data_IF_154567663723
#
_entry.id   IF_154567663723
#
_cell.length_a   1.000
_cell.length_b   1.000
_cell.length_c   1.000
_cell.angle_alpha   90.00
_cell.angle_beta   90.00
_cell.angle_gamma   90.00
#
_symmetry.space_group_name_H-M   'P 1'
#
loop_
_entity.id
_entity.type
_entity.pdbx_description
1 polymer ?
#
# COMPACT_ATOMS: atom_id res chain seq x y z
N UNK A 1 -21.39 5.05 2.99
CA UNK A 1 -20.25 5.81 2.94
C UNK A 1 -20.19 6.74 2.05
N UNK A 2 -19.67 7.81 2.44
CA UNK A 2 -19.83 8.95 1.87
C UNK A 2 -18.74 9.02 0.43
N UNK A 3 -19.18 9.03 -1.14
CA UNK A 3 -18.05 8.46 -1.77
C UNK A 3 -17.09 10.01 -2.29
N UNK A 4 -15.69 9.87 -1.92
CA UNK A 4 -15.32 11.32 -2.22
C UNK A 4 -15.41 11.75 -4.05
N UNK A 5 -15.80 12.57 -4.15
CA UNK A 5 -15.52 13.22 -5.56
C UNK A 5 -15.58 14.53 -5.55
N UNK A 6 -14.47 14.64 -6.75
CA UNK A 6 -14.33 15.96 -6.78
C UNK A 6 -13.89 16.37 -8.35
N UNK A 7 -13.98 17.74 -9.14
CA UNK A 7 -13.80 17.61 -10.91
C UNK A 7 -12.42 18.13 -10.78
N UNK A 8 -11.73 18.85 -9.54
CA UNK A 8 -10.20 18.99 -10.54
C UNK A 8 -9.50 19.36 -8.94
N UNK A 9 -8.47 18.46 -8.74
CA UNK A 9 -7.34 18.46 -7.80
C UNK A 9 -6.14 19.59 -8.05
N UNK A 10 -5.42 20.06 -6.87
CA UNK A 10 -4.89 21.25 -7.05
C UNK A 10 -3.46 20.54 -5.75
N UNK A 11 -2.36 20.58 -6.26
CA UNK A 11 -1.13 20.86 -4.81
C UNK A 11 -1.49 22.44 -4.42
N UNK A 12 -1.27 23.17 -3.62
CA UNK A 12 -0.92 24.26 -2.89
C UNK A 12 0.68 23.75 -1.71
N UNK A 13 1.24 24.91 -2.00
CA UNK A 13 2.10 25.26 -0.97
C UNK A 13 1.86 26.43 0.23
N UNK A 14 1.99 26.09 1.40
CA UNK A 14 1.46 26.89 2.35
C UNK A 14 2.66 27.31 2.85
N UNK A 15 3.17 28.93 2.02
CA UNK A 15 3.93 30.07 2.66
C UNK A 15 5.41 29.53 2.00
N UNK A 16 6.22 30.14 2.08
CA UNK A 16 7.57 29.90 1.46
C UNK A 16 8.21 29.19 2.74
N UNK A 17 8.79 28.30 2.15
CA UNK A 17 9.85 27.27 3.09
C UNK A 17 8.84 26.76 4.33
N UNK A 18 7.22 26.80 4.09
CA UNK A 18 6.16 25.99 4.80
C UNK A 18 5.52 26.93 5.93
N UNK A 19 5.93 28.34 5.66
CA UNK A 19 5.83 29.75 6.79
C UNK A 19 4.34 29.54 7.49
N UNK A 20 3.13 28.76 6.25
CA UNK A 20 1.61 28.89 7.10
C UNK A 20 1.21 27.38 6.99
N UNK A 21 2.25 26.44 7.45
CA UNK A 21 1.53 25.22 7.75
C UNK A 21 0.85 24.61 8.68
N UNK A 22 1.69 25.28 9.53
CA UNK A 22 1.06 25.15 10.94
C UNK A 22 -0.41 26.27 11.10
N UNK A 23 -0.52 26.81 10.65
CA UNK A 23 -1.36 27.91 10.71
C UNK A 23 -2.54 27.30 9.96
N UNK A 24 -2.52 26.84 8.74
CA UNK A 24 -3.41 26.23 7.73
C UNK A 24 -3.65 25.09 8.40
N UNK A 25 -3.17 23.70 8.85
CA UNK A 25 -3.65 23.16 8.94
C UNK A 25 -4.55 23.00 10.82
N UNK A 26 -3.91 24.22 11.47
CA UNK A 26 -4.58 24.22 12.88
C UNK A 26 -5.98 24.62 13.08
N UNK A 27 -5.91 26.13 11.81
CA UNK A 27 -7.65 27.15 11.57
C UNK A 27 -7.78 26.75 10.51
N UNK A 28 -8.02 25.48 9.86
CA UNK A 28 -8.83 24.93 8.51
C UNK A 28 -8.79 25.52 7.88
N UNK A 29 -7.75 26.48 7.53
CA UNK A 29 -7.74 27.37 6.11
C UNK A 29 -6.73 27.33 4.42
N UNK A 30 -7.04 27.67 3.91
CA UNK A 30 -5.89 27.77 2.72
C UNK A 30 -5.32 29.12 3.14
N UNK A 31 -3.94 29.49 2.70
CA UNK A 31 -3.51 30.38 2.87
C UNK A 31 -2.58 31.06 1.25
N UNK A 32 -2.93 31.85 0.83
CA UNK A 32 -1.97 32.18 -0.56
C UNK A 32 -1.38 33.81 -0.65
N UNK A 33 -0.26 33.22 -1.29
CA UNK A 33 0.47 34.52 -1.14
C UNK A 33 0.89 35.44 -2.32
N UNK A 34 -0.23 35.68 -2.80
CA UNK A 34 0.33 36.87 -4.44
C UNK A 34 -0.38 37.66 -3.91
N UNK A 35 0.70 38.56 -2.80
CA UNK A 35 0.06 40.24 -2.22
C UNK A 35 -0.09 40.91 -3.26
N UNK A 36 0.31 41.29 -3.72
CA UNK A 36 0.03 41.82 -5.24
C UNK A 36 -0.68 42.02 -5.73
N UNK A 37 -2.03 40.94 -5.69
CA UNK A 37 -2.98 40.93 -6.82
C UNK A 37 -4.23 41.30 -6.75
N UNK A 38 -4.47 42.13 -7.50
CA UNK A 38 -6.05 43.21 -7.16
C UNK A 38 -7.09 41.96 -6.95
N UNK A 39 -7.24 42.09 -5.62
CA UNK A 39 -8.27 41.70 -5.27
C UNK A 39 -9.75 41.84 -5.78
N UNK A 40 -9.73 43.01 -5.63
CA UNK A 40 -11.48 43.23 -6.58
C UNK A 40 -11.96 42.93 -7.70
N UNK A 41 -10.28 42.86 -8.33
CA UNK A 41 -11.00 42.81 -9.76
C UNK A 41 -10.85 40.79 -9.79
N UNK A 42 -10.15 40.65 -9.07
CA UNK A 42 -9.87 38.90 -8.75
C UNK A 42 -11.97 38.30 -8.19
N UNK A 43 -12.48 38.92 -7.15
CA UNK A 43 -13.67 39.03 -7.18
C UNK A 43 -14.93 38.97 -8.06
N UNK A 44 -14.20 40.41 -9.05
CA UNK A 44 -15.48 40.62 -10.37
C UNK A 44 -14.78 39.33 -11.61
N UNK A 45 -14.12 38.68 -11.15
CA UNK A 45 -13.48 36.95 -12.61
C UNK A 45 -12.73 38.70 -13.82
N UNK A 46 -12.52 39.60 -12.96
CA UNK A 46 -12.01 39.88 -14.51
C UNK A 46 -10.42 39.81 -14.32
N UNK A 47 -10.22 38.68 -15.10
CA UNK A 47 -9.04 37.72 -15.26
C UNK A 47 -7.64 38.82 -16.31
N UNK A 48 -8.52 39.89 -17.02
CA UNK A 48 -7.23 40.10 -18.12
C UNK A 48 -6.90 41.57 -17.34
N UNK A 49 -7.92 42.52 -16.55
CA UNK A 49 -7.47 42.84 -15.49
C UNK A 49 -6.29 42.46 -14.36
N UNK A 50 -6.43 41.13 -14.03
CA UNK A 50 -5.63 41.21 -13.26
C UNK A 50 -4.11 40.81 -14.16
N UNK A 51 -4.14 40.09 -15.19
CA UNK A 51 -2.90 39.96 -15.79
C UNK A 51 -2.46 41.28 -16.39
N UNK A 52 -2.97 42.30 -16.74
CA UNK A 52 -2.60 43.64 -17.30
C UNK A 52 -1.74 44.28 -15.77
N UNK A 53 -2.06 44.26 -14.72
CA UNK A 53 -1.66 44.16 -13.41
C UNK A 53 -0.11 43.48 -13.16
N UNK A 54 -0.30 42.11 -13.06
CA UNK A 54 0.25 41.44 -12.90
C UNK A 54 1.82 41.04 -14.06
N UNK A 55 1.26 41.84 -14.89
CA UNK A 55 2.58 42.02 -16.26
C UNK A 55 3.15 43.12 -15.97
N UNK A 56 2.60 44.07 -15.14
CA UNK A 56 3.25 45.47 -14.70
C UNK A 56 4.08 45.30 -13.82
N UNK A 57 3.67 44.74 -12.85
CA UNK A 57 4.15 44.18 -11.50
C UNK A 57 5.70 43.19 -11.84
N UNK A 58 5.74 42.28 -12.57
CA UNK A 58 6.41 41.07 -12.98
C UNK A 58 7.53 41.63 -14.21
N UNK A 59 6.90 42.62 -14.67
CA UNK A 59 8.07 43.05 -16.03
C UNK A 59 7.87 42.13 -16.85
N UNK A 60 7.19 40.89 -16.74
CA UNK A 60 7.25 39.55 -18.00
C UNK A 60 5.69 39.27 -17.88
N UNK A 61 5.24 39.06 -19.50
CA UNK A 61 4.32 38.28 -19.81
C UNK A 61 4.06 37.07 -19.40
N UNK A 62 5.24 36.13 -19.56
CA UNK A 62 5.16 34.82 -19.40
C UNK A 62 5.01 34.43 -17.61
N UNK A 63 5.47 35.09 -16.88
CA UNK A 63 5.48 35.25 -15.43
C UNK A 63 3.99 35.40 -14.94
N UNK A 64 3.61 36.87 -15.73
CA UNK A 64 2.27 37.38 -14.81
C UNK A 64 1.20 36.06 -15.53
N UNK A 65 1.11 35.71 -16.96
CA UNK A 65 0.73 34.37 -16.83
C UNK A 65 0.17 33.54 -16.09
N UNK A 66 1.55 32.84 -15.86
CA UNK A 66 1.70 32.02 -14.72
C UNK A 66 1.23 31.67 -13.46
N UNK A 67 1.56 33.88 -12.73
CA UNK A 67 0.71 34.15 -11.98
C UNK A 67 -0.73 33.99 -11.69
N UNK A 68 -1.10 34.71 -12.46
CA UNK A 68 -2.81 34.35 -13.02
C UNK A 68 -3.21 33.21 -13.07
N UNK A 69 -2.55 32.22 -13.31
CA UNK A 69 -3.31 31.27 -13.35
C UNK A 69 -3.61 30.67 -12.38
N UNK A 70 -2.11 30.97 -11.38
CA UNK A 70 -2.56 30.16 -10.01
C UNK A 70 -3.72 31.30 -8.67
N UNK A 71 -3.18 32.35 -9.23
CA UNK A 71 -4.46 33.46 -8.45
C UNK A 71 -5.54 32.42 -9.00
N UNK A 72 -6.08 32.87 -10.10
CA UNK A 72 -7.40 32.06 -10.58
C UNK A 72 -7.80 31.02 -9.74
N UNK A 73 -7.24 29.74 -9.99
CA UNK A 73 -7.30 28.79 -9.08
C UNK A 73 -7.83 28.71 -8.09
N UNK A 74 -7.22 29.61 -7.39
CA UNK A 74 -7.12 29.91 -5.67
C UNK A 74 -9.04 30.56 -5.51
N UNK A 75 -8.68 31.38 -6.50
CA UNK A 75 -10.16 32.49 -6.20
C UNK A 75 -11.41 31.77 -6.96
N UNK A 76 -11.12 30.47 -8.10
CA UNK A 76 -12.46 29.83 -8.33
C UNK A 76 -12.41 28.38 -8.27
N UNK A 77 -11.68 27.87 -7.10
CA UNK A 77 -11.90 27.01 -6.46
C UNK A 77 -13.46 26.80 -5.74
N UNK A 78 -13.74 25.81 -5.76
CA UNK A 78 -15.31 25.52 -5.03
C UNK A 78 -15.11 24.08 -4.46
N UNK A 79 -16.40 23.68 -3.91
CA UNK A 79 -16.46 22.58 -3.29
C UNK A 79 -15.85 21.21 -3.89
N UNK A 80 -16.02 21.29 -5.30
CA UNK A 80 -15.72 20.05 -6.00
C UNK A 80 -14.35 19.39 -6.59
N UNK A 81 -13.75 20.95 -5.79
CA UNK A 81 -11.91 20.81 -6.04
C UNK A 81 -11.30 20.64 -4.70
N UNK A 82 -10.29 19.43 -4.82
CA UNK A 82 -9.70 19.30 -3.56
C UNK A 82 -8.27 19.34 -4.05
N UNK A 83 -7.59 20.29 -2.94
CA UNK A 83 -6.50 20.88 -2.37
C UNK A 83 -5.74 19.76 -1.82
N UNK A 84 -4.00 19.64 -1.97
CA UNK A 84 -3.64 18.88 -1.27
C UNK A 84 -2.17 19.32 -1.04
N UNK A 85 -1.58 19.09 -0.01
CA UNK A 85 -0.22 19.82 0.49
C UNK A 85 0.44 18.35 1.59
N UNK A 86 2.01 19.25 1.47
CA UNK A 86 2.74 17.92 2.37
C UNK A 86 3.24 18.66 3.74
N UNK A 87 3.16 17.89 4.61
CA UNK A 87 3.98 18.69 5.84
C UNK A 87 3.80 17.56 6.70
N UNK A 88 4.82 17.38 7.44
CA UNK A 88 5.92 17.02 8.25
C UNK A 88 5.82 15.05 8.17
N UNK A 89 5.84 14.83 6.31
CA UNK A 89 5.71 13.71 5.54
C UNK A 89 4.61 12.90 5.35
N UNK A 90 3.21 13.44 5.55
CA UNK A 90 2.00 13.50 5.16
C UNK A 90 1.57 14.38 4.00
N UNK A 91 0.44 13.71 3.31
CA UNK A 91 -0.06 14.47 2.75
C UNK A 91 -1.53 14.77 3.49
N UNK A 92 -1.78 15.92 3.41
CA UNK A 92 -3.07 16.43 3.61
C UNK A 92 -4.18 17.13 2.80
N UNK A 93 -5.31 16.75 2.58
CA UNK A 93 -6.13 17.11 1.84
C UNK A 93 -7.48 18.29 2.46
N UNK A 94 -7.94 18.88 1.50
CA UNK A 94 -8.83 19.32 2.03
C UNK A 94 -9.99 19.64 0.96
N UNK A 95 -11.22 20.44 0.71
CA UNK A 95 -12.24 21.14 0.29
C UNK A 95 -11.62 22.45 0.27
N UNK A 96 -12.14 23.92 -0.83
CA UNK A 96 -12.03 25.14 0.09
C UNK A 96 -13.27 25.11 -0.39
N UNK A 97 -13.87 25.98 1.08
CA UNK A 97 -15.28 26.73 1.77
C UNK A 97 -15.27 28.22 1.27
N UNK A 98 -16.16 28.29 1.20
CA UNK A 98 -16.52 30.31 1.94
C UNK A 98 -15.79 31.25 1.04
N UNK A 99 -15.84 32.39 0.79
CA UNK A 99 -15.49 33.34 0.13
C UNK A 99 -13.89 33.35 0.80
N UNK A 100 -12.84 34.11 -0.37
CA UNK A 100 -11.32 34.42 -0.30
C UNK A 100 -11.72 35.97 0.86
N UNK A 101 -10.88 35.65 1.59
CA UNK A 101 -10.22 37.38 2.39
C UNK A 101 -9.14 37.92 1.86
N UNK A 102 -8.84 38.85 1.92
CA UNK A 102 -7.91 39.66 1.66
C UNK A 102 -7.64 40.14 3.09
N UNK A 103 -6.26 39.86 3.83
CA UNK A 103 -5.77 40.20 4.92
C UNK A 103 -4.83 41.34 4.86
N UNK A 104 -4.43 41.69 6.35
CA UNK A 104 -3.77 42.96 6.20
C UNK A 104 -2.25 42.66 5.81
N UNK A 105 -1.85 41.77 5.67
CA UNK A 105 0.19 41.74 5.20
C UNK A 105 -0.18 41.30 3.81
N UNK A 106 -1.56 41.82 3.29
CA UNK A 106 -2.00 41.61 1.83
C UNK A 106 -1.54 40.58 1.11
N UNK A 107 -1.50 38.93 2.05
CA UNK A 107 -2.08 37.70 1.70
C UNK A 107 -3.59 37.48 1.55
N UNK A 108 -3.82 36.50 1.28
CA UNK A 108 -5.22 35.34 0.69
C UNK A 108 -5.17 34.74 1.95
N UNK A 109 -6.58 34.51 2.80
CA UNK A 109 -6.98 33.47 3.37
C UNK A 109 -8.30 32.82 2.46
N UNK A 110 -8.83 31.86 2.86
CA UNK A 110 -10.12 31.29 2.66
C UNK A 110 -10.24 29.78 3.67
N UNK A 111 -11.33 29.71 4.15
CA UNK A 111 -11.98 28.53 5.59
C UNK A 111 -11.70 27.34 4.22
N UNK A 112 -11.72 26.18 4.94
CA UNK A 112 -11.87 25.07 4.23
C UNK A 112 -13.00 24.30 4.62
N UNK A 113 -13.84 23.54 3.69
CA UNK A 113 -14.97 23.32 4.10
C UNK A 113 -15.56 22.06 5.48
N UNK A 114 -14.48 21.03 5.67
CA UNK A 114 -14.35 20.45 6.88
C UNK A 114 -12.79 19.90 7.42
N UNK A 115 -12.66 20.84 7.49
CA UNK A 115 -10.81 20.46 8.20
C UNK A 115 -9.65 20.18 7.01
N UNK A 116 -8.52 20.39 7.10
CA UNK A 116 -7.33 19.11 6.70
C UNK A 116 -7.41 18.11 7.11
N UNK A 117 -7.39 17.23 6.01
CA UNK A 117 -7.38 15.52 6.37
C UNK A 117 -5.82 14.57 5.98
N UNK A 118 -5.75 14.20 7.19
CA UNK A 118 -4.20 13.83 6.33
C UNK A 118 -4.55 11.51 6.51
N UNK A 119 -5.76 11.50 6.35
CA UNK A 119 -6.28 10.37 6.30
C UNK A 119 -7.22 10.17 5.23
N UNK A 120 -7.08 9.08 4.73
CA UNK A 120 -8.17 8.65 3.62
C UNK A 120 -9.87 8.92 4.59
N UNK A 121 -10.61 8.24 3.49
CA UNK A 121 -11.72 8.60 4.19
C UNK A 121 -12.06 7.25 4.94
N UNK A 122 -11.42 5.79 4.67
CA UNK A 122 -11.47 4.25 5.51
C UNK A 122 -10.48 5.03 6.87
N UNK A 123 -9.62 6.35 6.81
CA UNK A 123 -8.90 6.25 8.40
C UNK A 123 -7.46 5.79 8.06
N UNK A 124 -6.91 5.07 7.11
CA UNK A 124 -5.31 5.12 6.32
C UNK A 124 -4.85 6.65 6.37
N UNK A 125 -3.74 6.62 6.95
CA UNK A 125 -2.85 7.16 7.01
C UNK A 125 -1.76 7.69 5.53
N UNK A 126 -2.12 8.89 5.33
CA UNK A 126 -1.36 9.50 4.06
C UNK A 126 -0.49 9.33 3.97
N UNK A 127 0.61 8.71 3.99
CA UNK A 127 2.33 8.89 4.32
C UNK A 127 3.23 9.17 3.12
N UNK A 128 3.96 10.14 2.73
CA UNK A 128 4.49 10.13 1.50
C UNK A 128 5.40 9.02 1.01
N UNK A 129 5.74 8.20 1.98
CA UNK A 129 6.27 6.68 1.82
C UNK A 129 5.59 5.85 1.22
N UNK A 130 4.35 6.08 0.91
CA UNK A 130 3.46 4.55 0.54
C UNK A 130 2.31 5.47 -0.49
N UNK A 131 2.91 6.44 -1.30
CA UNK A 131 2.51 7.47 -2.08
C UNK A 131 3.05 7.26 -3.64
N UNK A 132 2.47 7.02 -4.63
CA UNK A 132 3.35 7.28 -6.22
C UNK A 132 3.92 8.42 -6.54
N UNK A 133 5.39 7.97 -6.46
CA UNK A 133 6.31 9.20 -7.08
C UNK A 133 5.66 10.34 -7.97
N UNK A 134 4.50 9.70 -8.84
CA UNK A 134 4.04 10.31 -10.19
C UNK A 134 3.33 11.58 -9.12
N UNK A 135 2.57 11.36 -7.90
CA UNK A 135 1.64 12.19 -6.94
C UNK A 135 2.58 12.92 -6.74
N UNK A 136 3.61 12.53 -5.90
CA UNK A 136 4.67 13.24 -4.90
C UNK A 136 5.77 14.24 -5.47
N UNK A 137 5.60 14.48 -7.30
CA UNK A 137 6.79 15.33 -7.94
C UNK A 137 5.80 16.60 -7.73
N UNK A 138 4.41 16.43 -7.61
CA UNK A 138 4.05 18.07 -7.42
C UNK A 138 5.06 18.94 -5.94
N UNK A 139 5.53 18.62 -5.09
CA UNK A 139 6.10 18.91 -4.50
C UNK A 139 7.31 19.79 -5.09
N UNK A 140 8.10 19.46 -6.11
CA UNK A 140 8.67 20.07 -6.71
C UNK A 140 8.77 21.23 -7.52
N UNK A 141 7.24 21.37 -7.43
CA UNK A 141 6.54 22.65 -8.58
C UNK A 141 7.27 23.91 -7.50
N UNK A 142 7.83 24.73 -8.64
CA UNK A 142 8.77 25.85 -7.87
C UNK A 142 7.19 27.47 -7.60
N UNK A 143 6.37 27.40 -8.10
CA UNK A 143 5.40 28.20 -7.50
C UNK A 143 4.36 27.59 -6.26
N UNK A 144 3.06 28.43 -6.64
CA UNK A 144 2.21 27.67 -5.03
C UNK A 144 1.29 26.78 -5.89
N UNK A 145 0.87 27.52 -6.74
CA UNK A 145 -0.34 25.89 -6.90
C UNK A 145 0.00 25.66 -8.16
N UNK A 146 -0.48 24.23 -8.33
CA UNK A 146 0.00 23.57 -9.65
C UNK A 146 -1.36 22.50 -9.77
N UNK A 147 -1.82 21.97 -10.86
CA UNK A 147 -2.71 20.59 -11.38
C UNK A 147 -2.18 19.34 -10.85
N UNK A 148 -2.81 18.82 -10.29
CA UNK A 148 -2.64 17.41 -9.79
C UNK A 148 -3.20 16.10 -10.68
N UNK A 149 -2.07 16.16 -11.88
CA UNK A 149 -2.47 15.39 -12.64
C UNK A 149 -2.28 13.64 -12.94
N UNK A 150 -2.44 13.60 -11.72
CA UNK A 150 -2.58 12.19 -11.27
C UNK A 150 -4.04 12.03 -10.28
N UNK A 151 -4.97 12.79 -11.29
CA UNK A 151 -6.56 12.78 -10.27
C UNK A 151 -6.85 11.81 -9.75
N UNK A 152 -7.34 10.68 -10.88
CA UNK A 152 -7.62 9.26 -10.83
C UNK A 152 -7.03 8.75 -9.80
N UNK A 153 -5.78 9.15 -9.29
CA UNK A 153 -5.00 8.35 -8.27
C UNK A 153 -5.44 8.83 -7.14
N UNK A 154 -5.01 9.63 -6.88
CA UNK A 154 -5.78 10.48 -5.61
C UNK A 154 -6.99 10.45 -4.99
N UNK A 155 -7.93 10.29 -5.82
CA UNK A 155 -9.31 10.08 -6.08
C UNK A 155 -9.38 8.72 -5.10
N UNK A 156 -8.76 7.53 -5.87
CA UNK A 156 -8.71 5.70 -5.38
C UNK A 156 -8.02 6.27 -4.06
N UNK A 157 -7.02 6.57 -3.79
CA UNK A 157 -6.17 6.85 -2.72
C UNK A 157 -6.74 7.46 -1.69
N UNK A 158 -7.75 8.25 -1.68
CA UNK A 158 -8.46 9.14 -0.61
C UNK A 158 -9.99 8.15 -0.39
N UNK A 159 -10.29 7.48 -1.34
CA UNK A 159 -11.36 6.83 -1.26
C UNK A 159 -10.94 5.04 -0.63
N UNK A 160 -9.76 4.84 -0.88
CA UNK A 160 -9.60 3.76 -0.10
C UNK A 160 -9.57 2.09 -1.32
N UNK A 161 -9.41 3.07 -2.37
CA UNK A 161 -9.98 2.34 -3.58
C UNK A 161 -8.29 1.31 -4.14
N UNK A 162 -8.50 0.05 -4.23
CA UNK A 162 -7.34 -0.56 -5.59
C UNK A 162 -7.05 0.29 -7.00
N UNK A 163 -5.99 0.13 -7.49
CA UNK A 163 -6.13 0.28 -8.69
C UNK A 163 -6.84 -0.78 -9.40
N UNK A 164 -7.36 -0.28 -10.32
CA UNK A 164 -7.64 -1.67 -11.57
C UNK A 164 -6.57 -2.75 -11.72
N UNK A 165 -5.59 -2.62 -12.16
CA UNK A 165 -4.10 -3.20 -12.08
C UNK A 165 -4.61 -4.07 -10.44
N UNK A 166 -3.89 -3.00 -9.45
CA UNK A 166 -3.32 -3.99 -8.39
C UNK A 166 -4.80 -4.75 -8.03
N UNK A 167 -6.08 -4.41 -8.32
CA UNK A 167 -7.64 -6.05 -7.85
C UNK A 167 -7.55 -6.73 -9.05
N UNK A 168 -6.76 -6.32 -10.17
CA UNK A 168 -6.57 -7.07 -11.25
C UNK A 168 -5.70 -8.46 -10.96
N UNK A 169 -4.52 -7.84 -10.36
CA UNK A 169 -3.58 -8.51 -10.27
C UNK A 169 -4.21 -9.57 -8.38
N UNK A 170 -4.36 -8.99 -7.80
CA UNK A 170 -4.78 -9.61 -6.67
C UNK A 170 -5.57 -11.02 -6.90
N UNK A 171 -6.60 -10.55 -8.09
CA UNK A 171 -7.71 -11.83 -8.14
C UNK A 171 -6.79 -12.81 -9.42
N UNK A 172 -5.84 -12.51 -9.97
CA UNK A 172 -5.23 -13.54 -10.96
C UNK A 172 -4.52 -14.38 -9.64
N UNK A 173 -3.67 -13.42 -8.79
CA UNK A 173 -2.76 -14.45 -7.90
C UNK A 173 -3.87 -15.49 -6.75
N UNK A 174 -4.92 -14.86 -6.79
CA UNK A 174 -6.36 -15.64 -6.08
C UNK A 174 -6.46 -17.00 -6.86
N UNK A 175 -6.77 -16.18 -7.94
CA UNK A 175 -6.59 -17.71 -8.85
C UNK A 175 -6.07 -18.74 -9.19
N UNK A 176 -3.95 -18.08 -9.14
CA UNK A 176 -3.22 -19.22 -9.51
C UNK A 176 -3.03 -20.01 -8.31
N UNK A 177 -3.34 -19.22 -7.03
CA UNK A 177 -3.04 -20.18 -5.76
C UNK A 177 -4.40 -21.52 -5.60
N UNK A 178 -5.05 -21.31 -6.25
CA UNK A 178 -6.59 -22.24 -6.67
C UNK A 178 -6.24 -22.81 -7.73
N UNK A 179 -5.44 -22.87 -8.38
CA UNK A 179 -4.93 -23.54 -9.60
C UNK A 179 -3.73 -24.62 -8.99
N UNK A 180 -2.79 -23.79 -8.54
CA UNK A 180 -1.42 -24.54 -7.79
C UNK A 180 -2.25 -25.83 -6.56
N UNK A 181 -3.09 -25.59 -5.79
CA UNK A 181 -3.93 -26.28 -4.73
C UNK A 181 -4.43 -27.28 -5.52
N UNK A 182 -5.47 -27.20 -6.73
CA UNK A 182 -5.96 -28.02 -7.63
C UNK A 182 -4.49 -29.21 -8.42
N UNK A 183 -3.63 -28.50 -8.82
CA UNK A 183 -2.26 -29.30 -9.14
C UNK A 183 -1.65 -30.18 -8.18
N UNK A 184 -1.19 -29.41 -6.96
CA UNK A 184 -0.93 -30.64 -5.75
C UNK A 184 -1.14 -31.26 -5.55
N UNK A 185 -2.87 -31.49 -5.60
CA UNK A 185 -3.52 -32.89 -5.16
C UNK A 185 -3.18 -34.02 -6.52
N UNK A 186 -2.83 -33.49 -7.70
CA UNK A 186 -2.66 -34.99 -8.63
C UNK A 186 -1.32 -35.65 -8.32
N UNK A 187 -0.15 -34.80 -7.72
CA UNK A 187 0.92 -35.65 -7.50
C UNK A 187 0.37 -37.09 -6.27
N UNK A 188 1.64 -37.97 -6.79
CA UNK A 188 1.61 -38.72 -6.13
C UNK A 188 2.13 -38.83 -4.65
N UNK A 189 2.04 -39.39 -3.37
CA UNK A 189 2.63 -39.11 -2.52
C UNK A 189 4.03 -39.08 -2.59
N UNK A 190 4.82 -39.09 -3.36
CA UNK A 190 6.35 -39.38 -3.15
C UNK A 190 6.81 -37.90 -4.34
N UNK A 191 5.79 -37.70 -4.62
CA UNK A 191 5.78 -36.27 -5.43
C UNK A 191 6.03 -35.38 -4.95
N UNK A 192 4.73 -35.21 -3.81
CA UNK A 192 4.57 -34.21 -2.70
C UNK A 192 5.55 -34.09 -2.17
N UNK A 193 6.11 -34.96 -1.35
CA UNK A 193 7.24 -34.95 -0.61
C UNK A 193 8.60 -34.62 -1.13
N UNK A 194 8.52 -34.58 -2.12
CA UNK A 194 9.69 -33.30 -3.10
C UNK A 194 9.31 -32.50 -3.26
N UNK A 195 8.02 -31.93 -3.54
CA UNK A 195 7.45 -30.89 -3.57
C UNK A 195 7.63 -29.65 -2.06
N UNK A 196 7.45 -30.89 -1.15
CA UNK A 196 7.65 -29.73 -0.17
C UNK A 196 8.47 -29.67 0.58
N UNK A 197 9.79 -30.34 -0.26
CA UNK A 197 11.34 -30.38 0.09
C UNK A 197 11.88 -29.29 -0.49
N UNK A 198 11.76 -29.04 -1.91
CA UNK A 198 12.05 -28.13 -2.85
C UNK A 198 11.82 -26.81 -2.28
N UNK A 199 10.00 -26.81 -1.84
CA UNK A 199 10.01 -25.62 -1.01
C UNK A 199 10.53 -25.19 0.08
N UNK A 200 10.80 -25.90 1.08
CA UNK A 200 11.66 -25.92 2.22
C UNK A 200 12.91 -25.61 1.77
N UNK A 201 13.91 -26.24 1.02
CA UNK A 201 15.26 -25.46 0.20
C UNK A 201 15.25 -24.53 -0.01
N UNK A 202 14.26 -23.87 -0.87
CA UNK A 202 13.80 -22.39 -1.44
C UNK A 202 13.90 -21.31 -0.02
N UNK A 203 13.23 -21.57 0.75
CA UNK A 203 13.08 -21.04 2.29
C UNK A 203 14.18 -21.11 3.14
N UNK A 204 15.57 -21.47 2.77
CA UNK A 204 16.28 -21.71 3.37
C UNK A 204 16.72 -23.02 4.42
N UNK A 205 16.12 -23.47 4.78
CA UNK A 205 16.18 -24.76 5.06
C UNK A 205 17.06 -25.64 4.49
N UNK A 206 18.02 -26.99 5.16
CA UNK A 206 18.71 -27.69 4.28
C UNK A 206 18.26 -28.85 4.87
N UNK A 207 18.08 -29.97 3.93
CA UNK A 207 17.74 -31.11 4.50
C UNK A 207 19.14 -32.06 4.73
N UNK A 208 19.32 -32.80 5.94
CA UNK A 208 20.08 -33.50 7.04
C UNK A 208 19.81 -34.88 6.54
N UNK A 209 20.93 -35.71 5.69
CA UNK A 209 20.73 -36.51 5.66
C UNK A 209 21.51 -37.57 6.89
N UNK A 210 20.14 -38.50 7.07
CA UNK A 210 20.90 -38.94 8.88
C UNK A 210 21.79 -39.97 8.53
N UNK A 211 23.38 -40.04 8.35
CA UNK A 211 24.02 -41.44 8.54
C UNK A 211 24.06 -41.96 9.34
N UNK A 212 23.03 -42.96 9.40
CA UNK A 212 23.66 -44.01 10.52
C UNK A 212 22.20 -43.64 11.67
N UNK A 213 21.28 -43.91 11.65
CA UNK A 213 20.25 -44.55 12.85
C UNK A 213 19.22 -44.59 11.67
N UNK A 214 18.14 -45.70 11.58
CA UNK A 214 16.74 -46.10 11.14
C UNK A 214 16.33 -45.04 12.21
N UNK A 215 15.57 -43.67 12.53
CA UNK A 215 14.04 -43.23 12.83
C UNK A 215 13.36 -43.26 11.46
N UNK A 216 12.69 -44.25 11.70
CA UNK A 216 11.52 -44.94 10.83
C UNK A 216 9.88 -43.80 10.46
N UNK A 217 10.05 -42.97 10.95
CA UNK A 217 9.10 -42.16 11.44
C UNK A 217 8.96 -40.62 11.05
N UNK A 218 9.93 -40.42 10.44
CA UNK A 218 10.12 -38.77 10.10
C UNK A 218 10.40 -38.73 8.40
N UNK A 219 9.27 -37.83 7.25
CA UNK A 219 9.81 -37.60 6.03
C UNK A 219 10.83 -37.05 5.63
N UNK A 220 11.24 -35.82 6.80
CA UNK A 220 12.03 -34.79 6.81
C UNK A 220 12.98 -34.30 7.23
N UNK A 221 14.24 -33.97 7.85
CA UNK A 221 15.12 -33.56 8.92
C UNK A 221 15.46 -32.53 7.86
N UNK A 222 15.33 -31.04 8.50
CA UNK A 222 15.89 -29.87 8.30
C UNK A 222 16.57 -29.13 9.70
N UNK A 223 17.54 -28.58 8.58
CA UNK A 223 18.02 -27.22 9.77
C UNK A 223 18.23 -25.89 9.04
N UNK A 224 17.92 -25.19 9.96
CA UNK A 224 18.18 -23.78 9.27
C UNK A 224 19.46 -23.19 9.29
N UNK A 225 20.68 -23.24 8.32
CA UNK A 225 21.95 -22.82 8.84
C UNK A 225 22.09 -21.13 9.53
N UNK A 226 21.33 -20.75 9.63
CA UNK A 226 21.73 -18.68 9.79
C UNK A 226 21.59 -19.11 11.75
N UNK A 227 20.53 -20.14 11.89
CA UNK A 227 20.89 -20.07 13.73
C UNK A 227 20.88 -20.96 14.23
N UNK A 228 21.47 -22.33 13.31
CA UNK A 228 21.16 -23.85 13.70
C UNK A 228 19.75 -24.48 13.91
N UNK A 229 18.67 -23.98 13.83
CA UNK A 229 17.46 -24.24 14.48
C UNK A 229 16.98 -25.70 13.76
N UNK A 230 16.38 -26.73 14.45
CA UNK A 230 16.73 -28.24 13.96
C UNK A 230 14.78 -28.43 13.75
N UNK A 231 14.88 -28.38 12.38
CA UNK A 231 12.99 -28.81 12.21
C UNK A 231 12.90 -30.71 11.64
N UNK A 232 11.71 -30.91 11.99
CA UNK A 232 11.21 -31.94 11.20
C UNK A 232 10.14 -31.84 10.47
N UNK A 233 9.77 -32.37 9.49
CA UNK A 233 8.60 -32.48 8.95
C UNK A 233 7.85 -33.44 8.34
N UNK A 234 6.62 -33.99 8.74
CA UNK A 234 5.41 -34.40 8.43
C UNK A 234 4.59 -34.06 7.17
N UNK A 235 4.62 -35.46 6.42
CA UNK A 235 3.98 -34.84 4.85
C UNK A 235 2.96 -35.63 5.00
N UNK A 236 1.69 -35.42 4.74
CA UNK A 236 0.70 -35.99 4.41
C UNK A 236 -0.09 -35.69 3.12
N UNK A 237 -0.62 -36.60 2.38
CA UNK A 237 -1.35 -36.08 0.78
C UNK A 237 -2.95 -36.03 1.58
N UNK A 238 -3.22 -36.45 2.12
CA UNK A 238 -4.90 -36.59 3.39
C UNK A 238 -4.23 -36.82 4.84
N UNK A 239 -4.88 -35.63 5.29
CA UNK A 239 -4.08 -35.36 6.84
C UNK A 239 -5.77 -35.28 7.61
N UNK A 240 -5.41 -35.78 8.84
CA UNK A 240 -6.85 -36.01 9.50
C UNK A 240 -6.55 -35.41 11.15
N UNK A 241 -7.11 -34.91 11.73
CA UNK A 241 -6.91 -34.47 13.38
C UNK A 241 -6.44 -35.56 14.30
N UNK A 242 -6.62 -36.83 13.78
CA UNK A 242 -6.28 -37.89 14.58
C UNK A 242 -4.28 -37.72 14.36
N UNK A 243 -4.48 -37.87 12.75
CA UNK A 243 -2.88 -37.83 12.71
C UNK A 243 -2.06 -36.41 12.97
N UNK A 244 -2.82 -35.35 12.79
CA UNK A 244 -2.18 -34.34 13.27
C UNK A 244 -1.61 -34.34 15.51
N UNK A 245 -2.78 -34.69 15.92
CA UNK A 245 -2.08 -35.63 17.32
C UNK A 245 -1.10 -36.01 17.40
N UNK A 246 -1.24 -37.45 16.76
CA UNK A 246 0.14 -38.20 17.15
C UNK A 246 1.28 -37.46 17.17
N UNK A 247 1.30 -36.83 15.73
CA UNK A 247 3.09 -35.87 15.16
C UNK A 247 3.00 -35.00 16.73
N UNK A 248 2.24 -34.13 16.65
CA UNK A 248 2.18 -33.43 17.86
C UNK A 248 3.02 -34.24 19.68
N UNK A 249 2.42 -35.41 19.66
CA UNK A 249 2.48 -35.89 20.84
C UNK A 249 4.16 -36.46 20.23
N UNK A 250 4.74 -37.01 19.43
CA UNK A 250 5.97 -37.28 19.09
C UNK A 250 7.19 -36.03 18.83
N UNK A 251 6.66 -34.90 18.83
CA UNK A 251 7.63 -33.77 19.24
C UNK A 251 7.54 -33.43 20.38
N UNK A 252 6.28 -33.71 21.51
CA UNK A 252 7.14 -33.09 22.77
C UNK A 252 7.79 -34.43 23.87
N UNK A 253 7.80 -35.18 22.84
CA UNK A 253 8.81 -36.59 23.59
C UNK A 253 10.07 -36.37 22.74
N UNK A 254 10.54 -35.58 22.09
CA UNK A 254 11.50 -35.60 21.26
C UNK A 254 12.52 -33.95 21.51
N UNK A 255 13.72 -34.75 22.34
CA UNK A 255 14.87 -33.13 22.82
C UNK A 255 15.47 -33.02 21.54
N UNK A 256 15.37 -33.05 20.33
CA UNK A 256 16.21 -33.37 19.11
C UNK A 256 15.55 -32.18 18.24
N UNK A 257 14.29 -31.90 18.27
CA UNK A 257 14.32 -30.46 17.33
C UNK A 257 13.45 -29.45 18.55
N UNK A 258 14.05 -28.40 17.19
CA UNK A 258 13.18 -27.51 17.95
C UNK A 258 11.81 -26.85 17.34
N UNK A 259 11.29 -27.53 15.84
CA UNK A 259 10.27 -27.23 15.53
C UNK A 259 9.37 -28.26 14.73
N UNK A 260 8.37 -28.76 14.49
CA UNK A 260 7.66 -29.87 13.68
C UNK A 260 7.10 -29.16 12.37
N UNK A 261 7.25 -29.32 11.16
CA UNK A 261 6.19 -28.66 10.55
C UNK A 261 5.61 -29.79 9.75
N UNK A 262 3.60 -29.48 10.18
CA UNK A 262 3.17 -30.52 9.89
C UNK A 262 2.05 -30.24 8.62
N UNK A 263 2.13 -31.15 7.28
CA UNK A 263 2.57 -30.42 5.34
C UNK A 263 1.22 -31.19 5.00
N UNK A 264 0.05 -30.80 4.15
CA UNK A 264 -0.84 -31.22 3.87
C UNK A 264 -2.01 -30.56 2.79
N UNK A 265 -2.37 -31.27 1.91
CA UNK A 265 -3.00 -30.73 0.68
C UNK A 265 -4.34 -31.12 0.56
N UNK A 266 -5.14 -32.35 1.32
CA UNK A 266 -6.09 -32.42 1.49
C UNK A 266 -6.58 -33.07 2.66
N UNK A 267 -7.86 -32.63 3.17
CA UNK A 267 -8.16 -33.15 4.94
C UNK A 267 -8.72 -31.49 5.37
N UNK A 268 -9.52 -31.62 6.67
CA UNK A 268 -10.00 -30.56 7.14
C UNK A 268 -9.22 -30.19 8.44
N UNK A 269 -8.33 -29.81 8.72
CA UNK A 269 -7.49 -29.71 9.76
C UNK A 269 -7.57 -28.06 10.13
N UNK A 270 -8.19 -27.70 11.48
CA UNK A 270 -8.19 -26.19 11.95
C UNK A 270 -6.99 -25.44 11.67
N UNK A 271 -6.36 -24.95 11.47
CA UNK A 271 -5.54 -24.19 11.00
C UNK A 271 -4.83 -23.23 12.08
N UNK A 272 -5.95 -22.56 12.58
CA UNK A 272 -5.70 -21.83 13.52
C UNK A 272 -5.53 -22.28 15.04
N UNK A 273 -5.59 -24.23 15.18
CA UNK A 273 -4.75 -24.28 16.47
C UNK A 273 -3.62 -24.30 16.51
N UNK A 274 -3.03 -23.35 17.45
CA UNK A 274 -1.48 -23.30 18.07
C UNK A 274 -1.58 -24.77 19.02
N UNK A 275 0.02 -25.18 18.98
CA UNK A 275 0.45 -26.01 19.03
C UNK A 275 1.61 -26.10 19.61
N UNK A 276 2.34 -25.78 20.49
CA UNK A 276 3.84 -25.16 20.94
C UNK A 276 4.66 -26.18 19.67
N UNK A 277 5.62 -25.53 19.74
CA UNK A 277 6.72 -26.04 18.39
C UNK A 277 6.16 -26.84 16.75
N UNK A 278 4.75 -26.24 17.06
CA UNK A 278 4.44 -27.09 15.63
C UNK A 278 3.87 -26.00 14.86
N UNK A 279 4.44 -25.79 13.39
CA UNK A 279 3.63 -25.37 12.48
C UNK A 279 2.82 -25.95 11.33
N UNK A 280 1.87 -25.59 11.04
CA UNK A 280 0.70 -26.40 10.09
C UNK A 280 1.07 -25.21 9.01
N UNK A 281 1.10 -26.13 8.10
CA UNK A 281 1.30 -25.80 6.26
C UNK A 281 -0.16 -26.49 5.78
N UNK A 282 -0.87 -25.89 5.85
CA UNK A 282 -2.18 -26.35 5.02
C UNK A 282 -2.32 -26.08 3.34
N UNK A 283 -3.40 -26.68 2.63
CA UNK A 283 -3.19 -26.20 1.49
C UNK A 283 -2.92 -24.50 0.79
N UNK A 284 -3.82 -23.82 1.81
CA UNK A 284 -3.50 -22.58 1.07
C UNK A 284 -2.36 -21.67 1.52
N UNK A 285 -1.78 -21.98 2.45
CA UNK A 285 -0.49 -21.75 2.95
C UNK A 285 0.85 -22.10 2.34
N UNK A 286 0.38 -23.78 1.77
CA UNK A 286 1.68 -24.36 1.01
C UNK A 286 1.60 -23.90 -0.48
N UNK A 287 0.38 -23.62 -0.83
CA UNK A 287 0.20 -22.93 -2.09
C UNK A 287 0.75 -21.18 -2.44
N UNK A 288 1.06 -20.58 -1.51
CA UNK A 288 1.15 -19.73 -1.31
C UNK A 288 3.00 -20.03 -1.14
N UNK A 289 3.98 -20.87 -0.62
CA UNK A 289 4.92 -21.17 -0.05
C UNK A 289 5.50 -21.64 -1.92
N UNK A 290 4.16 -21.99 -2.45
CA UNK A 290 4.78 -22.78 -3.96
C UNK A 290 5.07 -21.63 -4.83
N UNK A 291 4.22 -20.99 -4.37
CA UNK A 291 4.13 -19.48 -5.47
C UNK A 291 5.74 -18.39 -5.63
N UNK A 292 5.75 -18.47 -3.86
CA UNK A 292 7.19 -17.80 -3.65
C UNK A 292 8.35 -18.20 -3.77
N UNK A 293 8.20 -19.49 -3.90
CA UNK A 293 9.40 -20.32 -4.30
C UNK A 293 9.32 -20.37 -5.94
N UNK A 294 8.56 -19.82 -6.30
CA UNK A 294 8.54 -19.98 -7.94
C UNK A 294 9.04 -21.15 -8.54
N UNK A 295 8.11 -22.41 -7.82
CA UNK A 295 7.63 -23.58 -7.96
C UNK A 295 6.33 -24.20 -9.05
N UNK A 296 5.67 -23.02 -9.18
CA UNK A 296 4.51 -23.23 -10.31
C UNK A 296 4.74 -23.91 -11.58
N UNK A 297 6.07 -23.74 -12.18
CA UNK A 297 6.19 -24.18 -13.37
C UNK A 297 6.60 -26.03 -13.27
N UNK A 298 7.44 -26.02 -12.28
CA UNK A 298 7.76 -27.81 -11.76
C UNK A 298 6.25 -28.14 -11.86
N UNK A 299 5.45 -28.02 -11.49
CA UNK A 299 4.31 -28.24 -10.19
C UNK A 299 3.48 -29.50 -11.43
N UNK A 300 3.33 -28.08 -12.71
CA UNK A 300 2.52 -28.27 -13.72
C UNK A 300 3.42 -28.86 -14.56
N UNK A 301 4.83 -28.97 -14.98
CA UNK A 301 5.23 -30.03 -15.44
C UNK A 301 5.37 -31.39 -14.90
N UNK A 302 5.43 -31.62 -13.76
CA UNK A 302 5.31 -32.54 -12.90
C UNK A 302 4.11 -33.75 -12.88
N UNK A 303 2.71 -32.75 -13.02
CA UNK A 303 1.51 -33.77 -13.15
C UNK A 303 0.59 -33.45 -14.26
N UNK A 304 1.81 -33.44 -15.69
CA UNK A 304 1.58 -32.93 -17.00
C UNK A 304 1.62 -34.83 -17.22
#
# INVERSE_FOLDING_TARGET
MSNISASRAYYIKLGRGGSWEAESLRNSVLRFGYRESPHDLCLAGDWNGVWAAMKEIRGDAGAATRDVSQIRTFYEADENTIFITFVGGLMYWCRPGGPVELLEDGSHRRPTVDGWHSTSLGGTPLTSDRLSGHLLKVQMFRGTICDVKAMSYLMRKLGDELSPEVAAAEEAERALMKAIISLMRLLTWQDFELLVDLVFSTSGWRRVSVVGRTQKTVDLELVLPSTGERAFVQVKSQATAAALSDYVGRLAEADAYDRMFFVWHTGKIPEDESHDGVILVGPDRLSRMILDAGLSSWLREKVS
#
